data_IF_483339570773
#
_entry.id   IF_483339570773
#
_cell.length_a   1.000
_cell.length_b   1.000
_cell.length_c   1.000
_cell.angle_alpha   90.00
_cell.angle_beta   90.00
_cell.angle_gamma   90.00
#
_symmetry.space_group_name_H-M   'P 1'
#
loop_
_entity.id
_entity.type
_entity.pdbx_description
1 polymer ?
#
# COMPACT_ATOMS: atom_id res chain seq x y z
N UNK A 1 -73.21 -8.98 -36.06
CA UNK A 1 -73.95 -7.64 -35.48
C UNK A 1 -75.15 -7.04 -36.83
N UNK A 2 -74.14 -6.70 -38.20
CA UNK A 2 -75.58 -6.08 -39.28
C UNK A 2 -76.46 -7.15 -39.28
N UNK A 3 -76.56 -8.85 -39.12
CA UNK A 3 -77.42 -9.54 -39.52
C UNK A 3 -78.54 -9.34 -37.90
N UNK A 4 -77.78 -9.02 -37.15
CA UNK A 4 -79.25 -9.03 -36.29
C UNK A 4 -80.05 -7.87 -36.27
N UNK A 5 -79.81 -6.73 -37.28
CA UNK A 5 -80.70 -5.66 -37.26
C UNK A 5 -81.24 -5.41 -38.47
N UNK A 6 -81.01 -6.47 -39.43
CA UNK A 6 -82.06 -6.70 -40.78
C UNK A 6 -83.11 -7.41 -40.74
N UNK A 7 -82.84 -8.61 -39.32
CA UNK A 7 -84.22 -9.07 -39.02
C UNK A 7 -84.96 -8.65 -37.86
N UNK A 8 -84.66 -7.80 -36.95
CA UNK A 8 -85.70 -6.66 -36.51
C UNK A 8 -86.40 -5.27 -37.43
N UNK A 9 -85.72 -5.23 -38.74
CA UNK A 9 -86.46 -4.51 -39.72
C UNK A 9 -87.28 -5.22 -40.84
N UNK A 10 -86.91 -6.23 -41.11
CA UNK A 10 -87.74 -7.41 -41.66
C UNK A 10 -89.17 -7.23 -40.26
N UNK A 11 -88.98 -7.94 -39.19
CA UNK A 11 -90.27 -7.71 -38.47
C UNK A 11 -90.91 -7.02 -38.14
N UNK A 12 -90.22 -5.45 -38.18
CA UNK A 12 -91.41 -4.40 -38.36
C UNK A 12 -92.49 -3.98 -39.55
N UNK A 13 -91.88 -4.86 -40.34
CA UNK A 13 -92.46 -4.07 -42.14
C UNK A 13 -93.66 -5.35 -41.97
N UNK A 14 -93.77 -6.68 -41.39
CA UNK A 14 -95.05 -8.10 -41.67
C UNK A 14 -95.51 -7.52 -40.96
N UNK A 15 -95.84 -6.53 -39.65
CA UNK A 15 -96.90 -6.20 -38.35
C UNK A 15 -98.07 -5.14 -39.30
N UNK A 16 -97.91 -4.70 -40.79
CA UNK A 16 -98.35 -3.35 -40.98
C UNK A 16 -98.68 -4.05 -42.82
N UNK A 17 -100.05 -4.79 -42.38
CA UNK A 17 -100.38 -5.01 -44.18
C UNK A 17 -101.95 -4.55 -43.14
N UNK A 18 -102.59 -4.11 -45.25
CA UNK A 18 -103.73 -2.87 -44.79
C UNK A 18 -105.55 -3.48 -44.75
N UNK A 19 -105.99 -2.95 -43.54
CA UNK A 19 -107.33 -2.84 -43.39
C UNK A 19 -108.34 -2.29 -44.25
N UNK A 20 -108.63 -3.32 -45.33
CA UNK A 20 -109.47 -2.76 -46.49
C UNK A 20 -110.84 -1.77 -46.00
N UNK A 21 -110.94 -0.94 -46.92
CA UNK A 21 -111.66 0.10 -46.73
C UNK A 21 -113.41 -0.63 -46.56
N UNK A 22 -114.41 -0.44 -45.94
CA UNK A 22 -115.52 -0.47 -46.20
C UNK A 22 -116.69 0.84 -45.78
N UNK A 23 -117.36 1.12 -46.60
CA UNK A 23 -118.60 2.42 -46.37
C UNK A 23 -118.91 2.65 -45.49
N UNK A 24 -119.18 3.85 -44.61
CA UNK A 24 -120.12 4.94 -44.67
C UNK A 24 -121.06 5.15 -43.49
N UNK A 25 -120.89 5.81 -42.72
CA UNK A 25 -121.59 6.86 -42.07
C UNK A 25 -122.66 5.74 -40.91
N UNK A 26 -122.70 5.88 -39.87
CA UNK A 26 -123.46 6.16 -38.69
C UNK A 26 -122.88 5.63 -37.21
N UNK A 27 -121.94 6.68 -37.36
CA UNK A 27 -120.32 6.76 -36.09
C UNK A 27 -120.91 8.51 -35.78
N UNK A 28 -121.33 9.36 -34.40
CA UNK A 28 -120.50 9.68 -33.87
C UNK A 28 -120.50 10.23 -32.44
N UNK A 29 -120.86 10.04 -31.77
CA UNK A 29 -121.29 10.19 -30.13
C UNK A 29 -120.49 8.98 -29.48
N UNK A 30 -121.00 7.94 -29.32
CA UNK A 30 -120.83 6.89 -28.48
C UNK A 30 -119.36 6.56 -28.65
N UNK A 31 -118.79 5.93 -30.40
CA UNK A 31 -117.84 5.65 -30.77
C UNK A 31 -116.62 6.73 -30.40
N UNK A 32 -116.67 7.55 -30.38
CA UNK A 32 -115.73 9.16 -30.19
C UNK A 32 -115.46 9.17 -28.63
N UNK A 33 -116.44 8.86 -27.82
CA UNK A 33 -115.90 9.11 -26.51
C UNK A 33 -115.18 7.50 -25.83
N UNK A 34 -115.35 6.73 -26.51
CA UNK A 34 -114.92 5.26 -26.40
C UNK A 34 -113.28 5.14 -27.04
N UNK A 35 -113.10 5.97 -28.66
CA UNK A 35 -111.53 5.95 -28.74
C UNK A 35 -110.76 7.31 -28.37
N UNK A 36 -111.62 8.00 -27.53
CA UNK A 36 -111.12 9.37 -26.89
C UNK A 36 -110.85 8.92 -25.72
N UNK A 37 -111.56 7.96 -25.12
CA UNK A 37 -111.14 7.40 -23.73
C UNK A 37 -109.54 6.15 -23.87
N UNK A 38 -109.35 5.68 -25.39
CA UNK A 38 -108.13 4.73 -25.46
C UNK A 38 -107.38 5.75 -26.19
N UNK A 39 -107.27 6.69 -26.84
CA UNK A 39 -106.37 8.08 -26.91
C UNK A 39 -105.71 8.57 -25.82
N UNK A 40 -106.80 8.67 -24.70
CA UNK A 40 -106.09 9.06 -23.55
C UNK A 40 -105.39 8.39 -22.70
N UNK A 41 -105.73 7.18 -22.70
CA UNK A 41 -104.86 5.99 -21.53
C UNK A 41 -103.31 5.77 -22.71
N UNK A 42 -103.62 5.64 -23.93
CA UNK A 42 -102.42 5.39 -25.00
C UNK A 42 -101.48 6.98 -24.34
N UNK A 43 -102.18 8.27 -23.93
CA UNK A 43 -101.34 9.50 -23.76
C UNK A 43 -100.74 9.07 -22.70
N UNK A 44 -101.64 8.46 -21.64
CA UNK A 44 -100.99 8.76 -20.26
C UNK A 44 -99.65 7.61 -20.56
N UNK A 45 -100.19 6.39 -20.94
CA UNK A 45 -99.06 5.39 -20.99
C UNK A 45 -97.86 5.57 -21.65
N UNK A 46 -97.74 6.81 -22.84
CA UNK A 46 -96.65 6.91 -23.46
C UNK A 46 -95.76 7.78 -22.49
N UNK A 47 -96.22 8.90 -21.91
CA UNK A 47 -96.35 10.16 -20.88
C UNK A 47 -95.31 8.96 -19.74
N UNK A 48 -95.95 7.83 -18.88
CA UNK A 48 -95.19 7.29 -18.46
C UNK A 48 -94.01 6.55 -18.95
N UNK A 49 -93.91 5.71 -19.91
CA UNK A 49 -92.85 5.39 -20.60
C UNK A 49 -91.89 6.30 -20.87
N UNK A 50 -91.75 7.34 -21.51
CA UNK A 50 -91.54 8.63 -21.42
C UNK A 50 -90.49 9.43 -20.14
N UNK A 51 -91.31 9.34 -19.03
CA UNK A 51 -90.83 9.20 -17.47
C UNK A 51 -89.59 8.27 -17.50
N UNK A 52 -89.76 6.95 -17.51
CA UNK A 52 -88.82 6.06 -17.50
C UNK A 52 -88.26 6.04 -18.10
N UNK A 53 -87.66 6.43 -19.51
CA UNK A 53 -86.88 6.91 -20.69
C UNK A 53 -85.72 7.50 -20.08
N UNK A 54 -86.53 8.73 -19.21
CA UNK A 54 -85.60 10.20 -18.80
C UNK A 54 -84.99 9.38 -17.58
N UNK A 55 -85.77 8.52 -16.63
CA UNK A 55 -85.50 8.25 -16.04
C UNK A 55 -84.08 6.89 -15.96
N UNK A 56 -83.88 6.09 -16.62
CA UNK A 56 -83.37 5.26 -16.87
C UNK A 56 -82.35 5.42 -17.60
N UNK A 57 -82.38 6.47 -18.61
CA UNK A 57 -81.42 7.31 -19.58
C UNK A 57 -80.33 8.29 -18.48
N UNK A 58 -81.19 9.09 -17.17
CA UNK A 58 -80.13 9.49 -16.12
C UNK A 58 -79.37 8.34 -15.06
N UNK A 59 -79.96 7.76 -15.25
CA UNK A 59 -79.25 6.37 -14.17
C UNK A 59 -78.01 5.75 -15.05
N UNK A 60 -78.29 5.50 -16.27
CA UNK A 60 -77.24 5.11 -17.12
C UNK A 60 -76.01 6.08 -17.21
N UNK A 61 -76.35 7.48 -17.45
CA UNK A 61 -75.86 8.14 -17.65
C UNK A 61 -74.93 8.78 -15.85
N UNK A 62 -75.58 8.43 -15.17
CA UNK A 62 -74.92 8.90 -13.77
C UNK A 62 -73.56 7.29 -13.71
N UNK A 63 -74.09 6.07 -13.74
CA UNK A 63 -73.41 4.77 -13.87
C UNK A 63 -72.07 5.28 -14.64
N UNK A 64 -72.43 5.40 -15.70
CA UNK A 64 -70.74 5.86 -16.95
C UNK A 64 -70.20 6.60 -15.83
N UNK A 65 -70.38 7.80 -15.31
CA UNK A 65 -69.56 9.33 -14.66
C UNK A 65 -68.90 8.26 -13.28
N UNK A 66 -69.92 7.79 -12.95
CA UNK A 66 -69.59 6.85 -11.22
C UNK A 66 -68.15 5.97 -12.05
N UNK A 67 -68.67 4.90 -12.86
CA UNK A 67 -67.48 4.18 -13.48
C UNK A 67 -66.24 5.16 -14.27
N UNK A 68 -66.46 6.19 -14.53
CA UNK A 68 -65.29 7.15 -15.30
C UNK A 68 -64.47 7.68 -13.87
N UNK A 69 -65.27 7.78 -12.86
CA UNK A 69 -64.40 8.71 -11.65
C UNK A 69 -63.68 7.78 -10.69
N UNK A 70 -64.39 6.48 -10.91
CA UNK A 70 -63.79 5.21 -9.88
C UNK A 70 -62.43 5.10 -11.11
N UNK A 71 -62.17 4.87 -12.20
CA UNK A 71 -61.19 4.43 -13.08
C UNK A 71 -60.12 5.75 -12.44
N UNK A 72 -60.84 7.08 -13.08
CA UNK A 72 -59.91 7.97 -13.08
C UNK A 72 -58.96 7.82 -11.32
N UNK A 73 -59.65 7.68 -10.42
CA UNK A 73 -59.36 7.66 -9.21
C UNK A 73 -58.18 6.57 -9.22
N UNK A 74 -58.94 5.38 -9.55
CA UNK A 74 -58.04 4.19 -9.38
C UNK A 74 -56.62 4.05 -10.26
N UNK A 75 -56.85 4.53 -11.37
CA UNK A 75 -55.04 5.30 -12.37
C UNK A 75 -54.37 6.23 -11.33
N UNK A 76 -54.67 7.18 -10.84
CA UNK A 76 -54.24 8.28 -10.42
C UNK A 76 -53.71 7.66 -8.81
N UNK A 77 -54.43 6.71 -8.13
CA UNK A 77 -53.56 6.71 -6.84
C UNK A 77 -52.69 4.99 -7.10
N UNK A 78 -52.85 4.44 -8.35
CA UNK A 78 -51.71 3.24 -8.91
C UNK A 78 -50.85 3.92 -8.95
N UNK A 79 -50.94 5.37 -10.33
CA UNK A 79 -49.68 5.99 -10.21
C UNK A 79 -48.78 6.50 -9.57
N UNK A 80 -49.77 7.45 -8.50
CA UNK A 80 -48.79 7.66 -7.17
C UNK A 80 -47.95 6.49 -6.69
N UNK A 81 -49.31 5.11 -6.21
CA UNK A 81 -48.24 4.51 -5.71
C UNK A 81 -46.76 3.60 -6.43
N UNK A 82 -47.44 3.69 -7.62
CA UNK A 82 -45.97 3.15 -8.52
C UNK A 82 -44.94 3.93 -8.30
N UNK A 83 -45.04 5.44 -7.93
CA UNK A 83 -44.06 6.41 -8.16
C UNK A 83 -43.40 6.56 -6.62
N UNK A 84 -44.12 6.29 -5.96
CA UNK A 84 -43.56 6.77 -4.32
C UNK A 84 -42.77 5.05 -4.44
N UNK A 85 -43.08 3.62 -5.04
CA UNK A 85 -41.96 2.84 -4.53
C UNK A 85 -40.95 2.86 -5.59
N UNK A 86 -41.21 3.30 -6.79
CA UNK A 86 -39.99 3.44 -7.40
C UNK A 86 -38.74 4.31 -7.17
N UNK A 87 -39.85 5.82 -6.67
CA UNK A 87 -38.74 6.84 -5.93
C UNK A 87 -37.95 6.10 -4.78
N UNK A 88 -38.63 5.53 -3.67
CA UNK A 88 -38.34 4.89 -2.49
C UNK A 88 -37.19 4.08 -2.66
N UNK A 89 -36.91 2.75 -3.55
CA UNK A 89 -36.49 1.79 -4.51
C UNK A 89 -35.22 2.53 -5.05
N UNK A 90 -35.47 3.73 -5.83
CA UNK A 90 -34.43 4.34 -6.16
C UNK A 90 -33.16 5.12 -5.20
N UNK A 91 -34.01 5.58 -4.34
CA UNK A 91 -32.43 5.93 -3.12
C UNK A 91 -32.58 5.08 -2.05
N UNK A 92 -32.31 4.10 -1.78
CA UNK A 92 -32.24 3.02 -1.45
C UNK A 92 -31.14 2.28 -2.60
N UNK A 93 -31.01 1.83 -3.24
CA UNK A 93 -29.95 1.39 -4.51
C UNK A 93 -29.34 2.44 -4.22
N UNK A 94 -29.20 3.65 -4.73
CA UNK A 94 -28.62 4.56 -4.52
C UNK A 94 -27.56 4.69 -3.16
N UNK A 95 -28.08 4.77 -2.18
CA UNK A 95 -27.76 5.11 -0.78
C UNK A 95 -26.78 3.99 -0.56
N UNK A 96 -27.22 2.49 -1.05
CA UNK A 96 -26.59 1.46 -0.92
C UNK A 96 -25.04 1.34 -1.26
N UNK A 97 -25.34 1.62 -2.76
CA UNK A 97 -24.40 1.77 -3.66
C UNK A 97 -23.30 3.07 -3.39
N UNK A 98 -23.32 4.33 -2.99
CA UNK A 98 -22.40 5.32 -2.69
C UNK A 98 -21.96 4.38 -1.12
N UNK A 99 -22.83 3.69 0.06
CA UNK A 99 -22.01 3.32 0.84
C UNK A 99 -21.03 2.18 0.72
N UNK A 100 -21.45 1.20 -0.51
CA UNK A 100 -20.44 0.62 -0.88
C UNK A 100 -19.40 0.42 -1.61
N UNK A 101 -19.58 1.75 -2.53
CA UNK A 101 -18.32 2.21 -3.31
C UNK A 101 -17.42 3.17 -2.08
N UNK A 102 -18.04 3.63 -1.59
CA UNK A 102 -17.04 4.45 -0.29
C UNK A 102 -16.52 3.62 0.72
N UNK A 103 -16.94 2.12 0.85
CA UNK A 103 -16.35 1.37 1.87
C UNK A 103 -14.73 0.82 1.48
N UNK A 104 -15.11 0.37 -0.12
CA UNK A 104 -14.55 -0.21 -1.18
C UNK A 104 -13.53 0.48 -1.16
N UNK A 105 -13.66 1.92 -1.00
CA UNK A 105 -12.48 3.02 -1.48
C UNK A 105 -11.70 3.54 0.03
N UNK A 106 -12.54 3.04 1.09
CA UNK A 106 -11.32 3.15 2.20
C UNK A 106 -10.76 1.67 2.65
N UNK A 107 -11.28 0.65 2.94
CA UNK A 107 -10.70 -0.60 2.45
C UNK A 107 -9.37 -0.46 1.45
N UNK A 108 -9.44 -0.03 0.22
CA UNK A 108 -8.30 -0.07 -0.73
C UNK A 108 -7.05 0.98 -0.74
N UNK A 109 -7.98 2.34 0.39
CA UNK A 109 -6.76 2.83 0.54
C UNK A 109 -6.23 2.56 1.96
N UNK A 110 -6.92 1.87 2.89
CA UNK A 110 -6.09 1.09 4.30
C UNK A 110 -5.19 0.22 3.33
N UNK A 111 -5.88 -0.83 2.60
CA UNK A 111 -4.34 -1.72 1.93
C UNK A 111 -3.40 -1.01 1.52
N UNK A 112 -3.35 -0.22 0.42
CA UNK A 112 -2.40 0.57 0.22
C UNK A 112 -1.33 0.88 0.95
N UNK A 113 -2.39 1.84 2.02
CA UNK A 113 -1.15 2.57 3.10
C UNK A 113 -0.88 1.66 3.59
N UNK A 114 -1.26 0.73 3.80
CA UNK A 114 -0.64 -1.19 4.63
C UNK A 114 0.87 -1.42 4.04
N UNK A 115 0.84 -1.74 2.59
CA UNK A 115 1.04 -1.78 1.77
C UNK A 115 2.98 -0.71 1.44
N UNK A 116 2.47 0.18 0.95
CA UNK A 116 3.38 1.20 1.10
C UNK A 116 4.67 1.01 3.00
N UNK A 117 3.84 1.30 3.53
CA UNK A 117 4.28 1.39 4.70
C UNK A 117 5.54 -0.09 4.97
N UNK A 118 4.95 -1.10 5.00
CA UNK A 118 5.53 -2.21 4.55
C UNK A 118 6.49 -2.31 3.71
N UNK A 119 6.45 -1.42 2.53
CA UNK A 119 7.69 -1.11 1.71
C UNK A 119 8.33 0.15 2.26
N UNK A 120 8.05 0.79 2.80
CA UNK A 120 9.30 1.85 3.53
C UNK A 120 9.70 1.09 4.86
N UNK A 121 8.87 0.43 5.27
CA UNK A 121 10.11 -0.46 6.26
C UNK A 121 10.64 -1.27 5.92
N UNK A 122 10.71 -2.00 4.89
CA UNK A 122 11.72 -2.60 3.97
C UNK A 122 12.98 -2.04 3.56
N UNK A 123 12.63 -0.48 2.99
CA UNK A 123 13.58 0.31 2.00
C UNK A 123 14.76 0.55 3.32
N UNK A 124 14.21 1.14 4.12
CA UNK A 124 14.72 1.40 5.56
C UNK A 124 15.88 0.73 6.28
N UNK A 125 15.11 -0.78 6.24
CA UNK A 125 15.99 -1.69 6.86
C UNK A 125 17.10 -2.20 5.64
N UNK A 126 17.10 -2.17 4.92
CA UNK A 126 18.18 -2.68 3.57
C UNK A 126 19.01 -1.30 3.37
N UNK A 127 18.63 -0.11 3.68
CA UNK A 127 19.65 1.31 3.74
C UNK A 127 20.13 1.22 4.93
N UNK A 128 19.98 0.83 5.99
CA UNK A 128 20.28 0.67 7.52
C UNK A 128 21.62 -0.31 6.87
N UNK A 129 21.59 -1.74 7.13
CA UNK A 129 22.28 -2.73 6.46
C UNK A 129 23.57 -2.75 5.43
N UNK A 130 22.63 -2.03 4.53
CA UNK A 130 23.89 -1.51 3.47
C UNK A 130 24.90 -0.16 3.97
N UNK A 131 24.55 0.65 4.20
CA UNK A 131 25.36 1.99 5.03
C UNK A 131 25.69 0.93 6.15
N UNK A 132 25.54 0.38 7.36
CA UNK A 132 26.56 0.03 8.11
C UNK A 132 27.58 -1.37 7.52
N UNK A 133 27.39 -1.69 6.63
CA UNK A 133 27.99 -2.90 6.08
C UNK A 133 29.58 -1.84 5.26
N UNK A 134 29.19 -0.70 4.54
CA UNK A 134 30.30 -0.26 3.99
C UNK A 134 30.77 0.85 4.86
N UNK A 135 29.98 1.25 5.86
CA UNK A 135 30.81 1.95 7.03
C UNK A 135 31.72 1.08 7.60
N UNK A 136 31.73 -0.09 8.08
CA UNK A 136 32.59 -0.97 8.81
C UNK A 136 33.57 -1.85 6.93
N UNK A 137 33.46 -1.32 6.20
CA UNK A 137 34.52 -1.93 5.50
C UNK A 137 35.22 -0.92 5.30
N UNK A 138 34.63 0.59 5.45
CA UNK A 138 35.59 1.87 5.17
C UNK A 138 36.96 1.77 6.26
N UNK A 139 36.36 1.25 7.43
CA UNK A 139 36.77 1.30 8.97
C UNK A 139 38.06 0.43 8.88
N UNK A 140 38.24 -1.01 8.72
CA UNK A 140 38.70 -2.20 8.09
C UNK A 140 40.05 -1.65 7.03
N UNK A 141 39.67 -1.04 5.87
CA UNK A 141 40.62 -0.53 4.99
C UNK A 141 41.33 0.67 5.60
N UNK A 142 40.59 1.47 6.53
CA UNK A 142 41.57 2.78 6.91
C UNK A 142 42.20 1.97 7.85
N UNK A 143 41.71 0.89 8.84
CA UNK A 143 42.57 0.38 9.80
C UNK A 143 43.78 -0.32 9.61
N UNK A 144 43.36 -1.14 8.34
CA UNK A 144 44.39 -1.63 7.62
C UNK A 144 45.77 -0.78 7.18
N UNK A 145 45.22 0.03 6.46
CA UNK A 145 45.90 1.53 6.10
C UNK A 145 47.12 2.17 7.09
N UNK A 146 46.38 2.07 8.48
CA UNK A 146 47.39 2.89 9.58
C UNK A 146 48.29 1.80 9.96
N UNK A 147 47.98 0.49 10.07
CA UNK A 147 48.93 -0.80 10.75
C UNK A 147 49.89 -0.71 9.40
N UNK A 148 49.71 -0.41 8.55
CA UNK A 148 51.03 -0.33 6.94
C UNK A 148 51.27 0.65 7.36
N UNK A 149 51.12 1.72 7.47
CA UNK A 149 51.58 3.27 7.73
C UNK A 149 52.57 2.71 8.92
N UNK A 150 51.92 2.26 9.93
CA UNK A 150 53.02 2.11 11.39
C UNK A 150 53.94 1.45 11.32
N UNK A 151 53.81 -0.19 10.36
CA UNK A 151 55.07 -0.70 9.75
C UNK A 151 56.09 0.05 9.48
N UNK A 152 55.56 0.42 8.25
CA UNK A 152 56.36 1.90 6.89
C UNK A 152 57.55 2.67 8.31
N UNK A 153 56.59 3.10 8.57
CA UNK A 153 57.33 4.23 10.21
C UNK A 153 58.13 3.68 10.80
N UNK A 154 58.26 2.58 11.57
CA UNK A 154 58.80 1.20 12.01
C UNK A 154 59.99 1.04 11.48
N UNK A 155 60.00 0.88 10.08
CA UNK A 155 61.26 0.33 9.13
C UNK A 155 62.23 1.50 9.04
N UNK A 156 61.31 2.75 8.17
CA UNK A 156 61.80 4.12 8.73
C UNK A 156 62.97 4.40 9.47
N UNK A 157 62.42 4.29 10.51
CA UNK A 157 63.31 4.15 11.85
C UNK A 157 64.49 3.14 11.70
N UNK A 158 64.16 2.26 11.82
CA UNK A 158 65.05 1.56 11.57
C UNK A 158 66.60 1.56 10.83
N UNK A 159 66.21 2.26 9.44
CA UNK A 159 67.05 2.98 8.19
C UNK A 159 67.82 3.90 8.53
N UNK A 160 67.07 4.92 9.58
CA UNK A 160 67.54 6.30 10.50
C UNK A 160 68.86 5.43 10.73
N UNK A 161 68.29 4.26 11.81
CA UNK A 161 69.40 4.60 13.24
C UNK A 161 70.42 3.59 12.28
N UNK A 162 70.08 2.88 11.40
CA UNK A 162 71.51 1.78 10.33
C UNK A 162 72.17 2.95 9.81
N UNK A 163 71.86 3.88 9.32
CA UNK A 163 72.49 5.23 8.88
C UNK A 163 73.23 5.61 9.53
N UNK A 164 72.80 6.28 11.04
CA UNK A 164 73.33 7.04 11.66
C UNK A 164 74.97 6.07 12.41
N UNK A 165 74.46 4.80 12.10
CA UNK A 165 75.38 3.46 12.87
C UNK A 165 76.70 3.65 11.64
N UNK A 166 76.23 3.66 10.66
CA UNK A 166 77.33 3.67 9.42
C UNK A 166 78.11 5.22 9.72
N UNK A 167 78.14 6.04 9.75
CA UNK A 167 78.13 7.76 10.14
C UNK A 167 78.95 7.42 11.37
N UNK A 168 78.48 6.80 12.33
CA UNK A 168 79.41 7.20 14.03
C UNK A 168 80.49 6.43 13.95
N UNK A 169 80.55 4.80 12.94
CA UNK A 169 81.76 4.33 12.69
C UNK A 169 82.87 5.10 12.11
N UNK A 170 82.74 5.72 11.19
CA UNK A 170 83.35 6.75 10.37
C UNK A 170 83.58 7.65 11.13
N UNK A 171 83.22 8.18 12.18
CA UNK A 171 83.36 9.24 13.27
C UNK A 171 84.37 8.74 14.53
N UNK A 172 84.76 7.43 14.42
CA UNK A 172 85.44 6.55 15.52
C UNK A 172 85.10 6.43 16.89
N UNK A 173 83.51 6.55 17.41
CA UNK A 173 83.14 6.66 18.58
C UNK A 173 82.01 5.59 18.89
N UNK A 174 82.49 4.48 19.00
CA UNK A 174 82.34 2.97 19.41
C UNK A 174 81.43 3.02 20.33
N UNK A 175 81.45 3.62 21.18
CA UNK A 175 80.13 3.21 22.49
C UNK A 175 78.46 3.57 22.17
N UNK A 176 78.98 4.91 20.95
CA UNK A 176 77.87 5.27 20.29
C UNK A 176 77.24 4.85 19.53
N UNK A 177 78.31 3.56 18.78
CA UNK A 177 77.60 2.51 17.66
C UNK A 177 77.15 1.21 18.69
N UNK A 178 77.32 1.03 20.26
CA UNK A 178 76.87 -0.09 20.59
C UNK A 178 75.35 0.29 21.13
N UNK A 179 75.90 1.29 21.31
CA UNK A 179 73.98 1.91 22.42
C UNK A 179 73.27 1.74 20.70
N UNK A 180 73.34 2.56 19.82
CA UNK A 180 72.28 2.43 18.53
C UNK A 180 72.23 0.88 18.21
N UNK A 181 72.94 0.16 18.43
CA UNK A 181 72.44 -1.66 18.21
C UNK A 181 71.25 -1.66 19.24
N UNK A 182 71.30 -1.77 20.38
CA UNK A 182 70.59 -2.08 21.62
C UNK A 182 69.48 -0.85 20.79
N UNK A 183 69.35 -0.06 20.33
CA UNK A 183 68.33 0.86 20.15
C UNK A 183 67.52 -0.02 18.63
N UNK A 184 68.10 -0.10 17.66
CA UNK A 184 67.57 -0.80 16.77
C UNK A 184 67.15 -2.05 17.51
N UNK A 185 67.39 -2.90 18.47
CA UNK A 185 66.92 -3.91 18.76
C UNK A 185 65.44 -4.08 18.83
N UNK A 186 65.37 -3.14 20.03
CA UNK A 186 63.94 -2.60 20.67
C UNK A 186 63.17 -1.55 19.61
N UNK A 187 63.51 -1.36 19.16
CA UNK A 187 62.60 -0.95 17.71
C UNK A 187 61.96 -1.92 16.65
N UNK A 188 62.85 -3.23 16.51
CA UNK A 188 62.93 -4.19 15.95
C UNK A 188 61.42 -5.33 16.47
N UNK A 189 61.93 -4.85 17.98
CA UNK A 189 60.55 -5.64 18.94
C UNK A 189 59.33 -4.94 18.60
N UNK A 190 58.96 -3.95 19.01
CA UNK A 190 58.33 -2.89 18.77
C UNK A 190 57.00 -3.35 17.39
N UNK A 191 57.75 -3.55 16.02
CA UNK A 191 57.42 -3.70 14.64
C UNK A 191 56.77 -5.74 14.86
N UNK A 192 55.80 -5.53 16.02
CA UNK A 192 55.36 -7.37 15.77
C UNK A 192 54.50 -8.17 14.93
N UNK A 193 55.17 -8.28 14.20
CA UNK A 193 55.29 -9.52 12.98
C UNK A 193 56.13 -10.22 12.14
N UNK A 194 56.25 -11.31 12.77
CA UNK A 194 56.89 -12.39 12.13
C UNK A 194 58.31 -12.07 10.57
N UNK A 195 59.79 -12.08 11.57
CA UNK A 195 60.69 -12.97 10.27
C UNK A 195 62.06 -11.96 10.47
N UNK A 196 62.04 -10.84 11.28
CA UNK A 196 63.44 -10.41 12.03
C UNK A 196 64.13 -10.59 13.04
N UNK A 197 63.95 -11.82 13.61
CA UNK A 197 64.64 -12.82 14.06
C UNK A 197 66.07 -13.04 14.13
N UNK A 198 66.15 -12.96 12.57
CA UNK A 198 67.97 -13.07 12.35
C UNK A 198 68.49 -11.50 12.51
N UNK A 199 68.07 -10.80 11.64
CA UNK A 199 68.38 -9.50 11.93
C UNK A 199 68.73 -8.98 13.53
N UNK A 200 67.89 -9.60 14.49
CA UNK A 200 68.03 -9.43 15.60
C UNK A 200 69.49 -9.99 16.06
N UNK A 201 69.60 -11.34 15.66
CA UNK A 201 70.74 -12.15 16.19
C UNK A 201 71.94 -11.89 15.59
N UNK A 202 72.01 -11.11 14.51
CA UNK A 202 72.77 -10.21 13.98
C UNK A 202 73.27 -9.20 14.65
N UNK A 203 72.56 -8.03 15.02
CA UNK A 203 72.66 -7.25 15.83
C UNK A 203 73.42 -7.25 17.36
N UNK A 204 72.70 -8.56 17.96
CA UNK A 204 73.27 -8.95 19.20
C UNK A 204 74.56 -9.31 19.25
N UNK A 205 74.88 -10.13 17.73
CA UNK A 205 76.51 -10.64 17.29
C UNK A 205 77.32 -9.61 17.59
N UNK A 206 76.91 -8.70 16.41
CA UNK A 206 77.97 -7.07 17.02
C UNK A 206 77.92 -6.25 18.06
N UNK A 207 76.85 -6.26 19.08
CA UNK A 207 77.08 -5.97 20.16
C UNK A 207 77.86 -7.10 21.10
N UNK A 208 77.74 -8.12 21.02
CA UNK A 208 79.08 -9.10 21.50
C UNK A 208 80.31 -8.73 21.37
N UNK A 209 80.72 -8.44 19.88
CA UNK A 209 81.62 -8.21 19.49
C UNK A 209 82.58 -6.79 19.84
N UNK A 210 81.55 -5.79 19.87
CA UNK A 210 82.29 -4.62 20.42
C UNK A 210 82.49 -4.29 21.76
N UNK A 211 81.89 -5.42 22.87
CA UNK A 211 82.07 -5.91 24.23
C UNK A 211 83.40 -6.48 24.27
N UNK A 212 83.74 -7.31 22.89
CA UNK A 212 84.95 -8.12 23.40
C UNK A 212 86.23 -7.03 22.86
N UNK A 213 85.64 -5.99 22.03
CA UNK A 213 86.43 -5.16 21.76
C UNK A 213 86.81 -3.94 22.94
N UNK A 214 85.93 -4.20 24.27
CA UNK A 214 86.70 -3.41 25.25
C UNK A 214 85.59 -2.51 25.39
N UNK A 215 84.69 -2.21 24.09
CA UNK A 215 83.92 -0.77 24.66
C UNK A 215 82.31 -1.02 25.27
N UNK A 216 82.20 -0.46 26.47
CA UNK A 216 81.51 -0.54 27.85
C UNK A 216 80.05 0.30 27.56
N UNK A 217 79.10 -0.35 28.14
CA UNK A 217 77.80 0.91 27.91
C UNK A 217 78.44 1.80 29.42
N UNK A 218 77.70 2.83 29.43
CA UNK A 218 77.24 3.60 30.33
C UNK A 218 76.71 2.59 31.60
N UNK A 219 77.06 3.49 32.91
CA UNK A 219 76.29 2.73 33.81
C UNK A 219 74.31 3.50 33.87
N UNK A 220 74.38 4.17 33.54
CA UNK A 220 72.67 4.68 33.28
C UNK A 220 72.15 3.73 31.97
N UNK A 221 72.71 3.29 30.85
CA UNK A 221 72.07 2.32 30.45
C UNK A 221 71.90 0.73 30.60
N UNK A 222 72.84 0.25 31.45
CA UNK A 222 72.68 -0.69 32.07
C UNK A 222 71.27 -1.58 32.23
N UNK A 223 70.44 -0.78 32.89
CA UNK A 223 69.25 -1.41 33.40
C UNK A 223 68.54 -1.47 32.28
N UNK A 224 68.30 -0.95 31.36
CA UNK A 224 67.54 -0.66 30.21
C UNK A 224 67.37 -1.65 29.25
N UNK A 225 69.36 -2.00 28.97
CA UNK A 225 69.75 -3.06 28.43
C UNK A 225 69.41 -4.45 28.95
N UNK A 226 69.29 -4.57 30.18
CA UNK A 226 68.89 -5.83 31.19
C UNK A 226 67.83 -5.98 30.83
N UNK A 227 67.00 -5.23 31.03
CA UNK A 227 65.18 -5.05 30.90
C UNK A 227 64.92 -5.69 29.74
N UNK A 228 65.71 -5.33 28.48
CA UNK A 228 65.31 -5.37 26.77
C UNK A 228 66.10 -6.76 26.92
N UNK A 229 67.10 -7.36 27.07
CA UNK A 229 67.77 -8.70 26.96
C UNK A 229 66.63 -10.11 28.05
N UNK A 230 66.25 -9.33 29.28
CA UNK A 230 65.14 -10.33 29.70
C UNK A 230 64.26 -10.58 28.90
N UNK A 231 63.82 -9.18 28.19
CA UNK A 231 62.40 -9.43 27.12
C UNK A 231 62.44 -10.24 26.10
N UNK A 232 63.59 -10.82 25.42
CA UNK A 232 63.88 -11.56 24.17
C UNK A 232 63.72 -12.93 24.72
N UNK A 233 62.95 -13.90 23.47
CA UNK A 233 62.34 -14.98 23.20
C UNK A 233 63.64 -15.82 23.44
N UNK A 234 63.61 -16.94 24.22
CA UNK A 234 64.49 -18.36 24.74
C UNK A 234 65.60 -18.51 23.55
N UNK A 235 65.25 -18.35 22.03
CA UNK A 235 65.77 -18.57 20.83
C UNK A 235 67.26 -17.86 21.23
N UNK A 236 67.64 -16.65 21.67
CA UNK A 236 68.92 -16.16 21.58
C UNK A 236 69.41 -15.95 23.22
N UNK A 237 69.44 -16.76 23.97
CA UNK A 237 69.65 -17.08 25.42
C UNK A 237 70.99 -17.07 25.24
N UNK A 238 71.79 -18.24 24.46
CA UNK A 238 73.06 -18.16 23.97
C UNK A 238 73.75 -16.74 24.01
N UNK A 239 73.40 -16.22 23.10
CA UNK A 239 74.02 -14.43 22.44
C UNK A 239 73.74 -13.90 23.83
N UNK A 240 72.75 -13.87 24.39
CA UNK A 240 72.14 -13.10 25.67
C UNK A 240 73.54 -13.01 27.11
N UNK A 241 73.35 -14.36 27.19
CA UNK A 241 74.54 -15.19 28.04
C UNK A 241 75.88 -14.60 27.87
N UNK A 242 76.67 -14.63 26.73
CA UNK A 242 77.72 -14.20 26.15
C UNK A 242 77.94 -12.61 26.32
N UNK A 243 76.32 -12.36 26.05
CA UNK A 243 76.64 -10.52 26.36
C UNK A 243 76.62 -10.22 27.59
N UNK A 244 75.95 -10.82 28.59
CA UNK A 244 75.87 -10.76 29.78
C UNK A 244 77.22 -10.96 30.86
N UNK A 245 77.98 -11.89 30.31
CA UNK A 245 79.53 -12.22 31.02
C UNK A 245 80.20 -11.06 30.57
N UNK A 246 79.89 -10.47 29.11
CA UNK A 246 80.90 -9.16 29.00
C UNK A 246 80.43 -7.82 29.37
N UNK A 247 79.58 -7.70 30.42
CA UNK A 247 79.10 -6.74 30.95
C UNK A 247 79.83 -6.50 32.53
N UNK A 248 79.94 -7.51 33.08
CA UNK A 248 80.61 -7.84 34.32
C UNK A 248 81.96 -7.53 34.42
#
# INVERSE_FOLDING_TARGET
>A
MKETMLAIILLSLFLISPLEAKDVQSIENNNLDATLSVLKEKNIRLEEQNKILIHTSTELRNSYYWALGFSATFLLLFLGVNIYFFRNRYNEDKEYLLKHVDSKLHEGANEMRNYVSKQLHNLESRLEKVSVKAVKQSINDINAKINNLHSIIGMNKIDIIELEIEQTKLSGVQANVLRSYVDIIQELRKLDNCGWDWKISDYLSEVCELLKEGVKFNSSELPEVSSLLNGLPNQFDDIVYKIRNHMR
#
